data_IF_226499416032
#
_entry.id   IF_226499416032
#
_cell.length_a   1.000
_cell.length_b   1.000
_cell.length_c   1.000
_cell.angle_alpha   90.00
_cell.angle_beta   90.00
_cell.angle_gamma   90.00
#
_symmetry.space_group_name_H-M   'P 1'
#
loop_
_entity.id
_entity.type
_entity.pdbx_description
1 polymer ?
#
# COMPACT_ATOMS: atom_id res chain seq x y z
N UNK A 1 20.60 35.34 13.76
CA UNK A 1 21.25 34.72 12.54
C UNK A 1 20.83 35.36 11.16
N UNK A 2 19.45 36.07 10.88
CA UNK A 2 19.46 36.18 9.96
C UNK A 2 19.44 38.09 9.64
N UNK A 3 19.52 38.88 10.73
CA UNK A 3 19.78 40.22 10.85
C UNK A 3 21.25 40.89 9.67
N UNK A 4 22.07 40.03 9.57
CA UNK A 4 23.19 40.27 9.31
C UNK A 4 23.15 39.82 7.40
N UNK A 5 22.16 39.32 7.05
CA UNK A 5 22.16 39.02 5.59
C UNK A 5 21.57 40.11 4.73
N UNK A 6 22.18 40.14 3.48
CA UNK A 6 21.68 40.82 2.65
C UNK A 6 20.06 41.17 2.16
N UNK A 7 19.94 42.08 1.96
CA UNK A 7 18.17 42.05 2.28
C UNK A 7 17.55 41.53 0.96
N UNK A 8 17.66 40.51 -0.04
CA UNK A 8 17.28 39.80 -1.37
C UNK A 8 17.46 38.42 -0.83
N UNK A 9 18.74 37.90 -0.16
CA UNK A 9 19.00 36.98 0.97
C UNK A 9 18.24 36.10 1.66
N UNK A 10 17.47 37.43 2.65
CA UNK A 10 16.93 37.14 3.87
C UNK A 10 15.63 37.08 3.32
N UNK A 11 14.73 38.03 2.15
CA UNK A 11 13.88 38.14 1.59
C UNK A 11 13.70 36.33 1.14
N UNK A 12 14.11 35.61 0.34
CA UNK A 12 14.46 34.83 -1.02
C UNK A 12 14.53 33.78 0.66
N UNK A 13 14.94 33.50 1.21
CA UNK A 13 14.86 32.55 2.52
C UNK A 13 13.46 32.45 3.40
N UNK A 14 13.24 33.61 3.69
CA UNK A 14 11.55 33.57 4.10
C UNK A 14 10.54 32.95 3.19
N UNK A 15 10.59 33.33 1.88
CA UNK A 15 9.22 32.65 1.00
C UNK A 15 9.83 30.94 0.97
N UNK A 16 10.85 30.88 0.71
CA UNK A 16 11.32 29.17 0.90
C UNK A 16 11.08 28.88 1.66
N UNK A 17 11.02 28.73 3.10
CA UNK A 17 10.82 28.38 4.30
C UNK A 17 9.31 28.13 4.20
N UNK A 18 8.31 29.55 3.66
CA UNK A 18 6.84 28.97 3.63
C UNK A 18 6.75 27.98 2.67
N UNK A 19 7.15 28.31 1.76
CA UNK A 19 6.87 27.20 0.28
C UNK A 19 7.51 25.61 0.85
N UNK A 20 8.70 25.39 1.55
CA UNK A 20 8.68 24.49 2.49
C UNK A 20 7.93 23.70 3.35
N UNK A 21 7.57 24.47 4.00
CA UNK A 21 6.51 24.10 4.93
C UNK A 21 5.05 23.89 4.47
N UNK A 22 4.55 24.56 3.16
CA UNK A 22 3.47 24.34 2.90
C UNK A 22 3.63 22.93 2.13
N UNK A 23 4.24 22.98 1.28
CA UNK A 23 4.69 21.32 0.30
C UNK A 23 4.81 20.26 1.79
N UNK A 24 5.58 21.04 2.29
CA UNK A 24 5.44 19.40 3.93
C UNK A 24 4.33 18.77 4.01
N UNK A 25 3.30 20.06 4.43
CA UNK A 25 2.35 19.47 4.98
C UNK A 25 1.05 19.27 4.11
N UNK A 26 1.39 19.50 2.97
CA UNK A 26 0.68 18.42 1.90
C UNK A 26 1.38 17.51 0.99
N UNK A 27 2.60 17.38 1.48
CA UNK A 27 2.99 15.66 1.16
C UNK A 27 2.14 14.61 2.38
N UNK A 28 2.18 15.46 3.86
CA UNK A 28 1.95 14.61 4.92
C UNK A 28 0.47 14.30 4.24
N UNK A 29 -0.44 15.13 4.21
CA UNK A 29 -2.12 15.21 3.67
C UNK A 29 -2.17 14.16 3.13
N UNK A 30 -1.46 14.27 1.62
CA UNK A 30 -1.53 13.16 0.57
C UNK A 30 -1.06 11.98 0.92
N UNK A 31 0.24 11.63 1.58
CA UNK A 31 0.67 10.24 2.09
C UNK A 31 -0.45 9.60 3.47
N UNK A 32 -0.27 10.56 3.79
CA UNK A 32 -1.67 9.90 5.33
C UNK A 32 -3.45 9.35 5.06
N UNK A 33 -3.39 10.47 3.81
CA UNK A 33 -4.95 10.00 2.61
C UNK A 33 -4.59 9.04 2.29
N UNK A 34 -3.87 8.54 1.24
CA UNK A 34 -3.17 7.57 0.01
C UNK A 34 -3.11 6.60 0.89
N UNK A 35 -2.26 6.69 2.60
CA UNK A 35 -2.18 5.44 3.43
C UNK A 35 -3.63 4.96 3.84
N UNK A 36 -4.43 5.40 4.54
CA UNK A 36 -5.54 5.14 4.53
C UNK A 36 -6.91 4.35 3.65
N UNK A 37 -6.91 5.40 2.31
CA UNK A 37 -7.77 4.76 1.24
C UNK A 37 -6.97 3.59 0.60
N UNK A 38 -5.55 3.27 0.74
CA UNK A 38 -5.02 2.21 0.05
C UNK A 38 -5.40 0.70 1.58
N UNK A 39 -5.27 1.31 3.08
CA UNK A 39 -6.13 0.23 3.81
C UNK A 39 -7.16 0.06 3.94
N UNK A 40 -8.18 0.68 3.55
CA UNK A 40 -9.47 0.54 3.05
C UNK A 40 -9.89 -0.13 2.07
N UNK A 41 -9.22 -0.09 0.65
CA UNK A 41 -9.56 -0.98 -0.49
C UNK A 41 -8.73 -2.58 -0.06
N UNK A 42 -7.72 -2.60 0.77
CA UNK A 42 -6.83 -3.52 0.54
C UNK A 42 -7.97 -4.36 1.55
N UNK A 43 -8.48 -3.71 2.61
CA UNK A 43 -9.99 -4.56 3.47
C UNK A 43 -10.82 -5.21 2.39
N UNK A 44 -11.59 -4.08 1.55
CA UNK A 44 -12.40 -5.19 0.61
C UNK A 44 -12.01 -6.15 0.03
N UNK A 45 -10.54 -5.89 -1.17
CA UNK A 45 -9.98 -6.86 -1.51
C UNK A 45 -9.75 -8.19 -0.60
N UNK A 46 -9.53 -8.26 0.15
CA UNK A 46 -9.08 -9.65 1.42
C UNK A 46 -9.86 -9.79 1.51
N UNK A 47 -11.36 -9.58 1.86
CA UNK A 47 -12.38 -10.19 2.22
C UNK A 47 -12.96 -10.45 0.75
N UNK A 48 -13.28 -10.04 -0.83
CA UNK A 48 -13.70 -10.61 -1.60
C UNK A 48 -12.89 -11.64 -2.35
N UNK A 49 -11.38 -11.81 -2.37
CA UNK A 49 -10.43 -12.75 -2.52
C UNK A 49 -10.60 -13.71 -1.74
N UNK A 50 -10.71 -13.73 -0.19
CA UNK A 50 -10.84 -15.10 0.88
C UNK A 50 -12.44 -15.33 0.10
N UNK A 51 -13.31 -15.01 0.22
CA UNK A 51 -14.49 -15.25 -0.58
C UNK A 51 -14.39 -15.94 -1.60
N UNK A 52 -13.90 -15.26 -2.76
CA UNK A 52 -13.50 -15.89 -3.91
C UNK A 52 -13.06 -17.29 -3.77
N UNK A 53 -11.94 -17.31 -3.01
CA UNK A 53 -11.09 -19.04 -2.69
C UNK A 53 -11.93 -19.74 -1.82
N UNK A 54 -12.94 -19.31 -1.09
CA UNK A 54 -13.92 -20.28 -0.24
C UNK A 54 -14.68 -20.97 -0.99
N UNK A 55 -15.38 -20.02 -2.07
CA UNK A 55 -16.50 -20.78 -3.05
C UNK A 55 -15.69 -21.53 -4.07
N UNK A 56 -14.14 -21.42 -4.60
CA UNK A 56 -13.63 -22.24 -5.26
C UNK A 56 -13.00 -23.76 -4.80
N UNK A 57 -12.95 -23.31 -3.23
CA UNK A 57 -12.13 -25.01 -2.27
C UNK A 57 -13.80 -25.30 -2.11
N UNK A 58 -14.52 -25.01 -1.89
CA UNK A 58 -15.89 -25.09 -1.29
C UNK A 58 -16.30 -26.18 -2.47
N UNK A 59 -16.46 -25.68 -3.82
CA UNK A 59 -17.04 -26.20 -4.78
C UNK A 59 -16.65 -27.80 -5.24
N UNK A 60 -14.84 -27.47 -4.94
CA UNK A 60 -14.46 -29.18 -5.50
C UNK A 60 -14.61 -29.53 -4.07
N UNK A 61 -14.74 -29.77 -3.10
CA UNK A 61 -15.09 -30.15 -1.48
C UNK A 61 -16.39 -31.04 -2.38
N UNK A 62 -17.37 -30.38 -2.28
CA UNK A 62 -18.86 -30.49 -2.79
C UNK A 62 -18.83 -31.69 -4.12
N UNK A 63 -18.35 -30.92 -4.53
CA UNK A 63 -18.14 -31.60 -5.81
C UNK A 63 -17.44 -33.45 -5.84
N UNK A 64 -16.87 -33.37 -4.79
CA UNK A 64 -16.18 -34.56 -4.43
C UNK A 64 -16.88 -35.60 -3.99
N UNK A 65 -17.70 -35.32 -2.75
CA UNK A 65 -19.24 -35.58 -1.74
C UNK A 65 -20.00 -35.80 -2.61
N UNK A 66 -20.75 -35.06 -3.96
CA UNK A 66 -21.73 -35.29 -4.53
C UNK A 66 -21.50 -36.68 -5.47
N UNK A 67 -20.20 -36.97 -6.31
CA UNK A 67 -19.61 -38.33 -6.94
C UNK A 67 -19.94 -39.13 -5.64
N UNK A 68 -19.40 -38.85 -4.60
CA UNK A 68 -19.17 -40.35 -3.63
C UNK A 68 -20.86 -40.54 -2.96
N UNK A 69 -21.62 -39.80 -2.65
CA UNK A 69 -23.24 -40.11 -2.33
C UNK A 69 -23.87 -40.49 -3.54
N UNK A 70 -23.76 -40.22 -5.24
CA UNK A 70 -24.15 -40.71 -6.14
C UNK A 70 -23.55 -42.14 -6.00
N UNK A 71 -22.48 -42.55 -5.92
CA UNK A 71 -21.69 -43.72 -6.11
C UNK A 71 -21.97 -44.65 -5.19
N UNK A 72 -21.99 -44.16 -3.72
CA UNK A 72 -23.22 -44.77 -2.54
C UNK A 72 -24.35 -45.73 -2.95
N UNK A 73 -25.29 -44.51 -3.37
CA UNK A 73 -26.33 -44.75 -3.90
C UNK A 73 -26.82 -45.95 -4.72
N UNK A 74 -25.52 -45.54 -5.88
CA UNK A 74 -25.42 -46.96 -6.80
C UNK A 74 -25.45 -48.27 -6.48
N UNK A 75 -23.96 -48.11 -5.16
CA UNK A 75 -23.73 -49.45 -4.64
C UNK A 75 -24.59 -49.75 -3.48
N UNK A 76 -25.97 -49.12 -2.84
CA UNK A 76 -27.01 -49.42 -2.60
C UNK A 76 -28.24 -49.99 -3.14
N UNK A 77 -28.23 -49.78 -4.47
CA UNK A 77 -28.85 -50.20 -5.41
C UNK A 77 -28.15 -51.47 -6.19
N UNK A 78 -27.05 -51.75 -6.18
CA UNK A 78 -26.62 -52.66 -6.76
C UNK A 78 -26.29 -54.09 -5.31
N UNK A 79 -26.46 -53.59 -4.17
CA UNK A 79 -26.41 -54.69 -2.84
C UNK A 79 -27.75 -55.27 -2.93
N UNK A 80 -28.90 -54.07 -3.42
CA UNK A 80 -30.63 -54.63 -3.40
C UNK A 80 -30.70 -55.79 -4.29
N UNK A 81 -29.92 -56.12 -5.48
CA UNK A 81 -30.12 -57.08 -6.12
C UNK A 81 -28.51 -58.34 -6.39
N UNK A 82 -28.02 -57.89 -5.56
CA UNK A 82 -26.64 -58.61 -5.51
C UNK A 82 -26.64 -60.28 -5.14
N UNK A 83 -27.96 -60.85 -4.45
CA UNK A 83 -28.48 -62.16 -4.44
C UNK A 83 -28.14 -63.14 -5.39
N UNK A 84 -28.21 -61.92 -6.70
CA UNK A 84 -27.96 -62.84 -7.84
C UNK A 84 -26.70 -62.50 -9.15
N UNK A 85 -25.81 -61.65 -8.12
CA UNK A 85 -24.64 -61.08 -9.19
C UNK A 85 -23.34 -61.74 -8.70
N UNK A 86 -23.21 -62.82 -9.80
CA UNK A 86 -22.06 -63.11 -9.82
C UNK A 86 -20.38 -62.53 -11.04
N UNK A 87 -21.17 -60.94 -10.66
CA UNK A 87 -20.64 -60.17 -11.59
C UNK A 87 -19.62 -59.30 -11.01
N UNK A 88 -18.39 -59.73 -9.86
CA UNK A 88 -17.51 -58.69 -9.15
C UNK A 88 -16.96 -57.76 -10.40
N UNK A 89 -16.67 -58.31 -11.34
CA UNK A 89 -16.38 -56.78 -12.54
C UNK A 89 -17.23 -55.79 -12.58
N UNK A 90 -18.10 -55.92 -12.24
CA UNK A 90 -19.05 -54.66 -12.19
C UNK A 90 -18.70 -53.56 -11.32
N UNK A 91 -18.47 -53.78 -10.20
CA UNK A 91 -18.36 -53.17 -9.18
C UNK A 91 -16.70 -52.71 -9.30
N UNK A 92 -16.05 -53.26 -9.66
CA UNK A 92 -14.31 -52.99 -10.54
C UNK A 92 -14.74 -51.78 -11.07
N UNK A 93 -15.40 -52.00 -11.88
CA UNK A 93 -15.36 -51.57 -13.33
C UNK A 93 -16.40 -49.65 -12.68
N UNK A 94 -17.32 -49.62 -11.74
CA UNK A 94 -17.90 -48.22 -11.11
C UNK A 94 -17.11 -47.57 -10.08
N UNK A 95 -16.30 -48.69 -9.90
CA UNK A 95 -15.40 -47.54 -8.35
C UNK A 95 -14.16 -47.36 -9.62
N UNK A 96 -13.75 -47.57 -10.34
CA UNK A 96 -12.11 -47.70 -11.04
C UNK A 96 -12.99 -46.40 -11.99
N UNK A 97 -13.99 -46.46 -12.36
CA UNK A 97 -14.46 -45.00 -13.48
C UNK A 97 -14.80 -43.58 -11.97
N UNK A 98 -15.62 -44.14 -10.85
CA UNK A 98 -16.02 -43.05 -10.26
C UNK A 98 -14.74 -42.86 -9.57
N UNK A 99 -13.45 -43.22 -9.37
CA UNK A 99 -12.34 -42.80 -9.11
C UNK A 99 -11.39 -41.55 -10.40
N UNK A 100 -11.46 -42.37 -11.43
CA UNK A 100 -11.08 -41.85 -12.61
C UNK A 100 -11.49 -40.04 -12.77
N UNK A 101 -13.33 -40.11 -12.42
CA UNK A 101 -13.49 -39.02 -12.64
C UNK A 101 -13.13 -37.81 -11.27
N UNK A 102 -13.04 -38.59 -10.21
CA UNK A 102 -12.80 -37.48 -9.51
C UNK A 102 -11.59 -36.92 -9.37
N UNK A 103 -11.05 -35.43 -10.16
CA UNK A 103 -10.00 -34.96 -9.81
C UNK A 103 -9.34 -34.83 -8.70
N UNK A 104 -9.93 -34.61 -7.49
CA UNK A 104 -9.36 -34.38 -6.39
C UNK A 104 -9.04 -35.59 -5.21
N UNK A 105 -9.68 -37.04 -5.79
CA UNK A 105 -9.64 -37.96 -5.16
C UNK A 105 -8.44 -38.94 -5.55
N UNK A 106 -7.35 -38.88 -4.13
CA UNK A 106 -6.19 -40.12 -4.88
C UNK A 106 -6.29 -40.94 -4.74
N UNK A 107 -7.34 -41.46 -3.77
CA UNK A 107 -7.67 -43.16 -3.47
C UNK A 107 -9.34 -43.09 -2.97
N UNK A 108 -9.95 -44.58 -3.51
CA UNK A 108 -11.36 -44.44 -3.18
C UNK A 108 -10.86 -45.95 -2.22
N UNK A 109 -11.89 -46.43 -1.67
CA UNK A 109 -12.26 -47.79 -0.70
C UNK A 109 -13.67 -47.81 -0.36
N UNK A 110 -14.21 -49.16 -0.57
CA UNK A 110 -15.45 -49.83 -0.47
C UNK A 110 -15.33 -50.46 0.47
N UNK A 111 -15.73 -50.79 1.83
CA UNK A 111 -16.07 -51.82 3.16
C UNK A 111 -17.40 -51.94 3.26
N UNK A 112 -17.47 -53.34 3.13
CA UNK A 112 -18.60 -54.06 3.50
C UNK A 112 -18.79 -55.18 4.21
N UNK A 113 -19.42 -55.06 5.27
CA UNK A 113 -19.59 -56.28 6.87
C UNK A 113 -19.92 -57.14 6.42
N UNK A 114 -21.13 -57.26 5.75
CA UNK A 114 -21.58 -58.70 4.76
C UNK A 114 -22.05 -59.11 3.77
N UNK A 115 -21.07 -59.29 2.85
CA UNK A 115 -21.26 -59.74 0.96
C UNK A 115 -20.71 -61.09 1.21
N UNK A 116 -21.51 -62.00 0.80
CA UNK A 116 -21.11 -63.14 0.16
C UNK A 116 -20.66 -63.88 -1.18
N UNK A 117 -21.64 -62.84 -2.22
CA UNK A 117 -21.12 -62.72 -3.55
C UNK A 117 -20.02 -62.15 -4.24
N UNK A 118 -19.21 -61.39 -3.28
CA UNK A 118 -17.81 -61.10 -4.03
C UNK A 118 -16.52 -61.70 -3.93
N UNK A 119 -15.57 -61.47 -4.61
CA UNK A 119 -14.63 -62.78 -5.23
C UNK A 119 -13.58 -62.21 -3.68
N UNK A 120 -12.89 -63.98 -3.05
CA UNK A 120 -12.29 -63.94 -2.00
C UNK A 120 -11.29 -62.84 -1.39
N UNK A 121 -10.46 -62.37 -2.77
CA UNK A 121 -9.15 -61.52 -3.00
C UNK A 121 -9.11 -60.25 -2.61
N UNK A 122 -10.59 -60.04 -1.87
CA UNK A 122 -10.54 -58.87 -1.20
C UNK A 122 -11.08 -58.76 -0.13
N UNK A 123 -10.69 -59.91 0.56
CA UNK A 123 -11.38 -60.31 2.09
C UNK A 123 -10.25 -59.79 3.08
N UNK A 124 -10.91 -58.99 3.95
CA UNK A 124 -9.96 -59.08 5.95
C UNK A 124 -10.26 -60.48 6.03
N UNK A 125 -9.37 -60.83 7.10
CA UNK A 125 -8.73 -61.74 8.07
C UNK A 125 -10.08 -61.78 8.87
N UNK A 126 -11.00 -60.75 9.39
CA UNK A 126 -12.19 -61.36 9.79
C UNK A 126 -13.34 -61.36 8.89
N UNK A 127 -13.09 -61.62 7.47
CA UNK A 127 -13.88 -62.27 6.77
C UNK A 127 -14.99 -60.87 5.64
N UNK A 128 -14.72 -59.70 6.32
CA UNK A 128 -15.38 -58.82 6.02
C UNK A 128 -15.03 -58.48 4.36
N UNK A 129 -15.46 -57.51 3.72
CA UNK A 129 -15.07 -57.10 2.34
C UNK A 129 -14.72 -55.65 2.36
N UNK A 130 -13.17 -55.77 1.90
CA UNK A 130 -12.70 -54.47 1.69
C UNK A 130 -11.59 -54.23 0.14
N UNK A 131 -12.37 -52.97 -0.37
CA UNK A 131 -11.78 -52.93 -1.83
C UNK A 131 -10.93 -51.83 -1.42
N UNK A 132 -10.15 -51.21 -2.07
CA UNK A 132 -8.95 -49.91 -2.28
C UNK A 132 -8.28 -49.59 -3.38
N UNK A 133 -8.65 -48.47 -4.26
CA UNK A 133 -8.10 -48.17 -5.51
C UNK A 133 -7.67 -47.05 -5.34
N UNK A 134 -6.60 -46.69 -5.96
CA UNK A 134 -5.99 -45.96 -6.02
C UNK A 134 -5.35 -45.27 -7.27
N UNK A 135 -5.46 -43.64 -7.71
CA UNK A 135 -5.17 -43.43 -8.65
C UNK A 135 -3.58 -42.44 -9.03
N UNK A 136 -2.98 -43.28 -10.13
CA UNK A 136 -1.62 -42.73 -10.37
C UNK A 136 -1.43 -41.13 -11.08
N UNK A 137 -2.22 -40.99 -12.41
CA UNK A 137 -2.56 -40.12 -12.86
C UNK A 137 -3.99 -39.41 -12.59
N UNK A 138 -3.90 -38.73 -11.61
CA UNK A 138 -5.63 -38.03 -11.56
C UNK A 138 -5.49 -36.86 -12.22
N UNK A 139 -4.95 -36.36 -13.14
CA UNK A 139 -4.85 -35.37 -13.74
C UNK A 139 -5.64 -35.98 -15.67
N UNK A 140 -5.26 -37.05 -15.70
CA UNK A 140 -5.83 -37.54 -16.89
C UNK A 140 -6.55 -38.75 -16.96
N UNK A 141 -7.25 -38.94 -17.84
CA UNK A 141 -8.20 -40.77 -17.28
C UNK A 141 -7.49 -42.14 -17.32
N UNK A 142 -7.48 -42.65 -16.48
CA UNK A 142 -6.64 -43.95 -16.41
C UNK A 142 -5.97 -44.14 -15.42
N UNK A 143 -4.87 -44.46 -14.99
CA UNK A 143 -3.50 -44.58 -13.94
C UNK A 143 -4.22 -45.13 -12.81
N UNK A 144 -5.91 -45.99 -12.69
CA UNK A 144 -6.15 -46.78 -11.77
C UNK A 144 -5.39 -47.86 -11.46
N UNK A 145 -5.37 -48.23 -10.14
CA UNK A 145 -4.22 -49.63 -9.92
C UNK A 145 -4.89 -50.06 -8.47
N UNK A 146 -4.44 -51.10 -8.17
CA UNK A 146 -5.45 -51.72 -7.39
C UNK A 146 -4.41 -51.12 -6.10
N UNK A 147 -4.58 -51.03 -4.71
CA UNK A 147 -3.95 -51.20 -3.26
C UNK A 147 -4.40 -52.51 -2.60
N UNK A 148 -3.60 -53.03 -1.45
CA UNK A 148 -4.16 -54.34 -0.93
C UNK A 148 -4.42 -53.77 -0.07
N UNK A 149 -6.12 -54.59 0.51
CA UNK A 149 -6.63 -54.28 1.67
C UNK A 149 -6.02 -54.46 2.94
N UNK A 150 -6.51 -53.12 3.34
CA UNK A 150 -5.76 -53.08 4.85
C UNK A 150 -6.74 -52.66 5.99
N UNK A 151 -6.82 -52.90 7.05
CA UNK A 151 -7.68 -52.61 8.29
C UNK A 151 -7.60 -51.51 8.89
N UNK A 152 -6.23 -51.00 8.69
CA UNK A 152 -5.91 -49.12 8.90
C UNK A 152 -7.05 -48.53 8.51
N UNK A 153 -8.05 -48.70 6.93
CA UNK A 153 -8.98 -47.66 7.12
C UNK A 153 -9.72 -47.97 7.91
N UNK A 154 -10.18 -48.81 8.26
CA UNK A 154 -11.23 -48.93 9.62
C UNK A 154 -11.02 -48.38 10.66
N UNK A 155 -9.71 -48.43 11.05
CA UNK A 155 -9.34 -47.46 12.18
C UNK A 155 -9.57 -45.84 12.16
N UNK A 156 -9.66 -45.59 11.19
CA UNK A 156 -9.91 -44.10 10.82
C UNK A 156 -11.06 -43.47 11.94
N UNK A 157 -11.24 -42.61 12.42
CA UNK A 157 -12.16 -42.06 13.12
C UNK A 157 -13.23 -41.74 12.22
N UNK A 158 -12.86 -40.45 11.65
CA UNK A 158 -14.45 -40.56 10.64
C UNK A 158 -15.19 -41.99 9.60
N UNK A 159 -14.43 -42.91 9.72
CA UNK A 159 -14.90 -44.14 8.96
C UNK A 159 -15.71 -44.37 9.89
N UNK A 160 -15.04 -44.59 11.69
CA UNK A 160 -15.79 -45.34 12.34
C UNK A 160 -17.16 -44.57 13.17
N UNK A 161 -17.21 -43.61 12.33
CA UNK A 161 -18.18 -42.23 12.89
C UNK A 161 -19.61 -42.70 11.94
N UNK A 162 -18.89 -42.23 10.54
CA UNK A 162 -20.06 -43.19 9.68
C UNK A 162 -20.55 -44.02 9.62
N UNK A 163 -19.84 -46.08 10.23
CA UNK A 163 -20.70 -46.72 10.29
C UNK A 163 -21.45 -46.90 11.36
N UNK A 164 -21.22 -45.94 12.30
CA UNK A 164 -21.81 -45.78 13.93
C UNK A 164 -23.32 -45.31 13.37
N UNK A 165 -23.02 -43.59 12.90
CA UNK A 165 -23.87 -42.41 12.69
C UNK A 165 -24.93 -43.04 11.65
N UNK A 166 -24.45 -43.54 10.58
CA UNK A 166 -25.27 -43.82 9.63
C UNK A 166 -25.30 -42.73 8.78
N UNK A 167 -24.54 -41.55 9.14
CA UNK A 167 -24.35 -40.34 8.47
C UNK A 167 -23.02 -40.38 7.36
N UNK A 168 -23.02 -39.21 6.63
CA UNK A 168 -21.86 -38.35 5.86
C UNK A 168 -20.87 -38.17 6.79
N UNK A 169 -19.28 -38.61 6.03
CA UNK A 169 -18.67 -37.80 7.75
C UNK A 169 -17.29 -37.38 6.72
N UNK A 170 -16.63 -36.23 7.32
CA UNK A 170 -15.39 -35.72 6.58
C UNK A 170 -14.31 -35.99 8.09
N UNK A 171 -12.88 -36.30 7.81
CA UNK A 171 -11.87 -36.41 8.63
C UNK A 171 -10.96 -35.53 8.74
N UNK A 172 -10.39 -35.25 9.81
CA UNK A 172 -8.89 -34.10 9.95
C UNK A 172 -8.44 -34.72 8.80
N UNK A 173 -7.24 -33.26 8.74
CA UNK A 173 -6.00 -33.79 7.97
C UNK A 173 -4.90 -34.69 8.94
N UNK A 174 -5.02 -35.90 8.05
CA UNK A 174 -3.66 -36.31 9.23
C UNK A 174 -3.09 -37.08 7.73
N UNK A 175 -1.23 -36.48 7.88
CA UNK A 175 -0.37 -37.95 7.27
C UNK A 175 -0.80 -39.27 7.47
N UNK A 176 -0.75 -39.67 6.13
CA UNK A 176 -0.88 -41.46 5.97
C UNK A 176 -0.40 -42.07 4.83
N UNK A 177 0.23 -42.89 5.10
CA UNK A 177 0.55 -43.83 3.93
C UNK A 177 -0.12 -44.72 3.38
N UNK A 178 -1.22 -44.56 2.48
CA UNK A 178 -2.00 -45.62 1.99
C UNK A 178 -1.76 -47.07 1.07
N UNK A 179 -1.37 -46.73 0.57
CA UNK A 179 -0.67 -47.66 -0.87
C UNK A 179 1.19 -48.46 -0.66
N UNK A 180 1.48 -47.97 0.63
CA UNK A 180 2.49 -48.22 1.10
C UNK A 180 4.13 -47.30 0.08
N UNK A 181 3.61 -46.37 -0.30
CA UNK A 181 4.89 -45.68 -1.03
C UNK A 181 4.90 -44.61 -1.03
N UNK A 182 3.95 -43.41 -0.39
CA UNK A 182 4.36 -42.09 0.00
C UNK A 182 3.38 -42.08 0.79
N UNK A 183 3.37 -41.07 2.18
CA UNK A 183 3.20 -40.40 2.93
C UNK A 183 1.98 -39.00 2.67
N UNK A 184 0.80 -39.28 1.89
CA UNK A 184 0.17 -37.52 1.55
C UNK A 184 -0.49 -37.37 2.90
N UNK A 185 -0.52 -35.78 2.68
CA UNK A 185 -1.67 -35.10 3.95
C UNK A 185 -3.42 -35.38 3.68
N UNK A 186 -3.53 -36.59 4.36
CA UNK A 186 -4.94 -37.06 3.75
C UNK A 186 -6.20 -36.71 4.64
N UNK A 187 -7.03 -36.00 3.92
CA UNK A 187 -8.15 -35.80 4.06
C UNK A 187 -9.23 -37.13 3.67
N UNK A 188 -10.19 -37.78 4.76
CA UNK A 188 -11.59 -38.76 3.92
C UNK A 188 -13.14 -38.18 4.02
N UNK A 189 -13.60 -38.34 2.83
CA UNK A 189 -14.43 -38.27 3.00
C UNK A 189 -15.11 -39.50 2.98
N UNK A 190 -16.79 -39.48 3.75
CA UNK A 190 -17.38 -41.28 4.01
C UNK A 190 -18.28 -40.88 3.80
N UNK A 191 -19.28 -42.13 2.88
CA UNK A 191 -20.29 -42.27 2.73
C UNK A 191 -21.07 -43.43 3.33
N UNK A 192 -22.13 -43.91 4.09
CA UNK A 192 -22.76 -45.12 4.53
C UNK A 192 -23.68 -45.58 3.65
N UNK A 193 -23.06 -47.36 3.81
CA UNK A 193 -23.86 -47.88 2.55
C UNK A 193 -25.19 -48.73 3.89
N UNK A 194 -26.57 -48.37 3.06
CA UNK A 194 -27.46 -49.09 3.82
C UNK A 194 -27.99 -50.58 2.69
N UNK A 195 -28.32 -51.38 3.84
CA UNK A 195 -29.59 -52.30 3.03
C UNK A 195 -30.71 -51.83 2.63
N UNK A 196 -31.91 -52.61 2.51
CA UNK A 196 -33.07 -52.32 1.99
C UNK A 196 -34.02 -51.98 3.44
N UNK A 197 -33.48 -52.82 4.59
CA UNK A 197 -34.03 -52.71 5.94
C UNK A 197 -33.52 -51.51 6.49
N UNK A 198 -32.53 -50.60 6.15
CA UNK A 198 -31.66 -49.85 6.56
C UNK A 198 -30.62 -49.74 7.48
N UNK A 199 -30.39 -50.92 7.74
CA UNK A 199 -29.34 -51.10 8.52
C UNK A 199 -27.97 -50.97 7.85
N UNK A 200 -26.78 -50.47 8.28
CA UNK A 200 -25.72 -49.95 8.04
C UNK A 200 -25.32 -51.30 7.67
N UNK A 201 -24.53 -51.66 6.65
CA UNK A 201 -23.80 -52.84 6.03
C UNK A 201 -22.53 -52.49 5.41
N UNK A 202 -22.11 -51.51 5.57
CA UNK A 202 -20.44 -50.57 5.13
C UNK A 202 -20.64 -49.01 4.99
N UNK A 203 -19.25 -48.59 4.28
CA UNK A 203 -18.86 -47.34 3.81
C UNK A 203 -18.19 -47.78 2.53
N UNK A 204 -18.44 -46.40 1.77
CA UNK A 204 -17.93 -45.96 0.91
C UNK A 204 -16.82 -44.92 1.01
N UNK A 205 -15.78 -45.02 0.79
CA UNK A 205 -14.96 -43.45 1.11
C UNK A 205 -13.95 -42.82 -0.09
N UNK A 206 -13.68 -41.39 -0.31
CA UNK A 206 -12.74 -41.08 -1.05
C UNK A 206 -11.31 -40.56 -0.01
N UNK A 207 -10.02 -40.48 -0.63
CA UNK A 207 -9.09 -39.55 0.45
C UNK A 207 -8.55 -38.63 -0.40
N UNK A 208 -8.92 -38.00 -0.39
CA UNK A 208 -8.22 -36.27 -1.37
C UNK A 208 -6.82 -36.15 -0.46
N UNK A 209 -5.74 -36.24 -1.53
CA UNK A 209 -4.15 -35.81 -0.57
C UNK A 209 -4.37 -33.76 -1.02
N UNK A 210 -4.12 -33.48 0.30
CA UNK A 210 -4.55 -31.71 0.29
C UNK A 210 -3.27 -31.13 -0.41
N UNK A 211 -2.09 -31.95 -1.09
CA UNK A 211 -0.96 -31.12 -1.29
C UNK A 211 -1.33 -30.36 -2.81
N UNK A 212 -2.50 -31.29 -3.70
CA UNK A 212 -3.14 -31.12 -4.76
C UNK A 212 -4.01 -30.23 -4.90
N UNK A 213 -4.46 -29.80 -3.52
CA UNK A 213 -5.39 -28.59 -3.21
C UNK A 213 -4.90 -27.45 -3.14
N UNK A 214 -3.49 -27.95 -2.31
CA UNK A 214 -2.12 -26.71 -1.41
C UNK A 214 -1.53 -26.00 -3.10
N UNK A 215 -1.23 -27.06 -4.49
CA UNK A 215 -0.71 -26.29 -5.43
C UNK A 215 -1.57 -25.09 -6.26
N UNK A 216 -2.75 -25.75 -6.33
CA UNK A 216 -3.36 -24.78 -7.09
C UNK A 216 -3.66 -23.55 -6.58
N UNK A 217 -4.40 -23.44 -4.98
CA UNK A 217 -4.75 -23.01 -3.90
C UNK A 217 -3.55 -21.70 -3.73
N UNK A 218 -1.87 -22.43 -4.22
CA UNK A 218 -0.74 -21.30 -4.42
C UNK A 218 -0.77 -21.05 -5.32
N UNK A 219 -0.83 -20.74 -6.80
CA UNK A 219 -1.31 -20.58 -7.86
C UNK A 219 -0.96 -19.16 -7.98
N UNK A 220 0.17 -18.41 -8.58
CA UNK A 220 0.66 -16.96 -8.51
C UNK A 220 -0.58 -16.07 -9.37
N UNK A 221 -1.71 -16.90 -10.43
CA UNK A 221 -2.30 -16.27 -11.23
C UNK A 221 -3.62 -15.54 -9.89
N UNK A 222 -3.76 -16.36 -8.62
CA UNK A 222 -4.69 -15.89 -7.63
C UNK A 222 -4.28 -15.13 -6.76
N UNK A 223 -3.20 -14.45 -6.91
CA UNK A 223 -1.99 -13.73 -5.72
C UNK A 223 -2.68 -12.33 -6.29
N UNK A 224 -3.17 -11.47 -5.36
CA UNK A 224 -3.43 -10.00 -5.82
C UNK A 224 -2.59 -9.00 -4.47
N UNK A 225 -1.73 -9.41 -3.87
CA UNK A 225 -0.33 -8.82 -3.42
C UNK A 225 0.95 -9.84 -3.44
N UNK A 226 1.83 -8.89 -3.71
CA UNK A 226 3.13 -9.49 -3.34
C UNK A 226 3.48 -10.23 -2.10
N UNK A 227 3.76 -11.56 -2.36
CA UNK A 227 4.15 -12.64 -1.39
C UNK A 227 2.72 -12.89 -0.67
N UNK A 228 1.94 -12.52 -0.79
CA UNK A 228 0.70 -13.12 -0.49
C UNK A 228 0.60 -14.62 -0.49
N UNK A 229 -0.36 -15.29 0.48
CA UNK A 229 -0.57 -16.76 0.34
C UNK A 229 -1.78 -16.78 0.83
N UNK A 230 -2.26 -18.10 0.62
CA UNK A 230 -3.78 -18.81 0.90
C UNK A 230 -3.07 -20.16 1.58
N UNK A 231 -3.93 -19.79 3.30
CA UNK A 231 -4.43 -21.50 3.38
C UNK A 231 -5.47 -22.05 3.63
N UNK A 232 -6.00 -22.91 4.28
CA UNK A 232 -7.17 -23.77 4.64
C UNK A 232 -7.24 -24.41 6.05
N UNK A 233 -8.02 -24.04 6.72
CA UNK A 233 -8.14 -24.94 8.26
C UNK A 233 -9.59 -25.55 8.76
N UNK A 234 -9.41 -26.29 9.12
CA UNK A 234 -10.73 -27.40 9.91
C UNK A 234 -11.51 -25.96 10.62
N UNK A 235 -12.50 -26.31 10.87
CA UNK A 235 -13.47 -26.29 12.15
C UNK A 235 -12.72 -26.19 13.45
N UNK A 236 -11.68 -27.01 13.59
CA UNK A 236 -11.31 -27.55 14.80
C UNK A 236 -9.94 -26.48 14.77
N UNK A 237 -9.81 -25.74 14.01
CA UNK A 237 -8.08 -24.91 13.65
C UNK A 237 -7.33 -25.69 13.26
N UNK A 238 -7.22 -26.89 12.85
CA UNK A 238 -6.18 -27.54 12.19
C UNK A 238 -5.60 -27.51 10.61
N UNK A 239 -4.71 -27.22 10.31
CA UNK A 239 -4.43 -27.04 8.90
C UNK A 239 -3.95 -27.86 8.06
N UNK A 240 -5.13 -27.81 6.67
CA UNK A 240 -4.89 -28.74 5.92
C UNK A 240 -4.46 -27.86 4.62
N UNK A 241 -4.16 -26.85 4.51
CA UNK A 241 -3.08 -26.32 2.92
C UNK A 241 -2.37 -25.18 3.73
N UNK A 242 -1.18 -25.37 3.33
CA UNK A 242 -0.37 -24.32 3.40
C UNK A 242 0.87 -24.01 3.14
N UNK A 243 1.28 -23.39 2.39
CA UNK A 243 2.62 -23.14 1.93
C UNK A 243 4.00 -24.20 2.59
N UNK A 244 3.94 -23.36 3.90
CA UNK A 244 4.76 -23.95 4.48
C UNK A 244 4.44 -25.51 5.24
N UNK A 245 5.24 -26.58 4.40
CA UNK A 245 5.10 -27.47 5.16
C UNK A 245 4.82 -28.28 6.23
N UNK A 246 5.49 -27.58 7.30
CA UNK A 246 6.01 -28.14 8.57
C UNK A 246 4.82 -27.59 9.30
N UNK A 247 3.78 -26.63 8.92
CA UNK A 247 2.17 -26.10 9.61
C UNK A 247 0.75 -27.95 9.30
N UNK A 248 1.40 -28.11 8.39
CA UNK A 248 0.28 -28.97 7.96
C UNK A 248 -0.05 -29.93 8.99
N UNK A 249 -1.45 -30.43 9.07
CA UNK A 249 -1.90 -31.22 10.21
C UNK A 249 -1.86 -30.61 11.55
N UNK A 250 -1.11 -29.86 11.79
CA UNK A 250 -0.82 -29.52 12.88
C UNK A 250 -1.99 -28.23 13.77
N UNK A 251 -2.33 -27.69 14.45
CA UNK A 251 -3.31 -26.94 15.25
C UNK A 251 -2.92 -25.56 14.79
N UNK A 252 -3.80 -24.62 14.50
CA UNK A 252 -3.33 -23.34 14.57
C UNK A 252 -2.45 -22.34 16.03
N UNK A 253 -3.17 -22.92 16.75
CA UNK A 253 -2.34 -22.63 18.57
C UNK A 253 -1.18 -22.72 18.54
N UNK A 254 -0.60 -23.94 18.06
CA UNK A 254 0.60 -24.77 18.33
C UNK A 254 1.54 -24.11 17.26
N UNK A 255 1.36 -22.63 16.05
CA UNK A 255 2.02 -22.30 15.33
C UNK A 255 2.45 -21.02 16.10
N UNK A 256 1.01 -20.68 16.32
CA UNK A 256 1.67 -19.09 17.10
C UNK A 256 0.49 -18.77 17.84
N UNK A 257 1.22 -19.05 19.31
CA UNK A 257 0.17 -18.50 20.59
C UNK A 257 0.27 -17.28 20.67
N UNK A 258 -1.14 -16.51 19.76
CA UNK A 258 -1.05 -14.81 20.41
C UNK A 258 -2.78 -14.73 19.99
N UNK A 259 -2.65 -13.38 20.74
CA UNK A 259 -4.02 -12.71 20.57
C UNK A 259 -4.75 -12.74 19.15
N UNK A 260 -3.74 -12.45 17.80
CA UNK A 260 -4.10 -12.41 16.66
C UNK A 260 -4.66 -13.84 16.16
N UNK A 261 -3.64 -14.78 16.50
CA UNK A 261 -4.81 -16.05 15.77
C UNK A 261 -5.95 -16.34 16.77
N UNK A 262 -5.60 -16.31 18.35
CA UNK A 262 -7.06 -16.61 19.21
C UNK A 262 -8.36 -16.05 18.46
N UNK A 263 -7.93 -14.51 17.79
CA UNK A 263 -8.65 -13.96 16.80
C UNK A 263 -9.46 -14.64 15.33
N UNK A 264 -8.95 -15.01 14.90
CA UNK A 264 -8.70 -16.07 13.99
C UNK A 264 -9.01 -17.05 14.15
N UNK A 265 -9.19 -17.98 14.55
CA UNK A 265 -9.59 -19.27 15.56
C UNK A 265 -11.16 -19.16 15.80
N UNK A 266 -11.52 -17.94 16.54
CA UNK A 266 -12.90 -17.85 16.94
C UNK A 266 -13.57 -17.16 16.29
N UNK A 267 -13.30 -16.24 15.36
CA UNK A 267 -13.89 -16.06 14.03
C UNK A 267 -13.99 -17.33 13.30
N UNK A 268 -12.90 -18.29 13.04
CA UNK A 268 -13.37 -19.33 12.06
C UNK A 268 -14.63 -20.71 12.55
N UNK A 269 -14.51 -19.82 13.78
CA UNK A 269 -15.66 -21.77 14.83
C UNK A 269 -17.16 -20.68 15.02
N UNK A 270 -16.92 -19.30 15.08
CA UNK A 270 -18.37 -18.68 14.89
C UNK A 270 -18.59 -18.24 13.42
N UNK A 271 -17.58 -19.17 12.19
CA UNK A 271 -18.05 -19.13 11.04
C UNK A 271 -18.16 -17.52 10.25
N UNK A 272 -17.71 -16.51 11.04
CA UNK A 272 -17.45 -15.30 10.69
C UNK A 272 -16.63 -14.42 9.70
N UNK A 273 -16.96 -14.29 8.67
CA UNK A 273 -16.20 -13.48 7.48
C UNK A 273 -15.79 -12.45 7.79
N UNK A 274 -14.35 -11.85 7.35
CA UNK A 274 -14.04 -10.58 7.93
C UNK A 274 -12.50 -10.43 7.25
N UNK A 275 -11.91 -9.19 7.72
CA UNK A 275 -10.59 -9.11 8.22
C UNK A 275 -9.69 -8.82 9.48
N UNK A 276 -8.72 -9.53 9.83
CA UNK A 276 -7.83 -9.82 10.86
C UNK A 276 -6.44 -9.46 11.11
N UNK A 277 -5.90 -8.58 11.69
CA UNK A 277 -4.56 -8.62 12.04
C UNK A 277 -4.09 -9.99 11.75
N UNK A 278 -2.91 -10.08 11.72
CA UNK A 278 -2.08 -11.43 12.17
C UNK A 278 -0.81 -11.07 11.94
N UNK A 279 0.24 -12.35 12.42
CA UNK A 279 1.71 -12.07 12.43
C UNK A 279 2.31 -13.10 11.83
N UNK A 280 2.56 -13.08 10.58
CA UNK A 280 3.30 -14.07 9.78
C UNK A 280 4.73 -14.80 10.36
N UNK A 281 4.77 -16.17 10.95
CA UNK A 281 5.75 -16.51 11.69
C UNK A 281 7.12 -16.95 10.67
N UNK A 282 8.30 -16.32 10.10
CA UNK A 282 8.91 -16.94 9.62
C UNK A 282 10.09 -17.82 10.04
N UNK A 283 10.70 -18.47 9.38
CA UNK A 283 11.97 -19.67 9.57
C UNK A 283 12.99 -19.60 10.66
N UNK A 284 13.07 -17.95 11.34
CA UNK A 284 13.73 -17.67 12.18
C UNK A 284 12.69 -17.01 13.41
N UNK A 285 11.75 -17.06 13.81
CA UNK A 285 10.45 -16.94 14.65
C UNK A 285 10.68 -15.10 14.42
N UNK A 286 10.97 -14.70 13.39
CA UNK A 286 10.76 -13.46 13.08
C UNK A 286 9.49 -13.13 13.00
N UNK A 287 8.60 -12.13 13.55
CA UNK A 287 7.17 -11.88 13.29
C UNK A 287 6.87 -10.83 12.26
N UNK A 288 6.43 -10.90 11.11
CA UNK A 288 5.78 -9.71 9.78
C UNK A 288 4.49 -9.64 10.31
N UNK A 289 4.29 -8.29 10.03
CA UNK A 289 2.90 -7.67 10.53
C UNK A 289 2.19 -7.99 9.05
N UNK A 290 0.82 -8.76 9.05
CA UNK A 290 -0.12 -9.02 8.13
C UNK A 290 -1.50 -8.25 8.37
N UNK A 291 -2.38 -8.52 7.14
CA UNK A 291 -4.30 -8.77 7.43
C UNK A 291 -3.87 -10.21 6.64
N UNK A 292 -5.15 -10.71 7.33
CA UNK A 292 -5.57 -11.66 6.93
C UNK A 292 -7.03 -11.71 6.40
N UNK A 293 -7.88 -11.96 5.29
CA UNK A 293 -8.76 -12.05 4.75
C UNK A 293 -9.38 -13.09 5.23
N UNK A 294 -10.38 -13.47 5.62
CA UNK A 294 -11.14 -14.66 6.50
C UNK A 294 -12.33 -14.92 5.73
N UNK A 295 -12.86 -16.25 5.43
CA UNK A 295 -13.81 -16.87 4.62
C UNK A 295 -14.48 -17.67 5.01
N UNK A 296 -15.17 -18.26 6.25
CA UNK A 296 -15.29 -19.80 6.05
C UNK A 296 -16.82 -20.28 5.38
N UNK A 297 -16.06 -21.47 4.84
CA UNK A 297 -17.48 -22.11 4.28
C UNK A 297 -18.05 -23.64 4.48
N UNK A 298 -18.97 -24.24 3.58
CA UNK A 298 -19.89 -25.11 4.38
C UNK A 298 -19.59 -26.35 3.49
N UNK A 299 -19.12 -27.36 3.85
CA UNK A 299 -19.05 -28.56 3.09
C UNK A 299 -20.48 -29.26 3.29
N UNK A 300 -20.61 -30.14 1.67
CA UNK A 300 -21.76 -30.54 2.16
C UNK A 300 -22.89 -30.80 2.96
N UNK A 301 -23.82 -30.12 2.74
CA UNK A 301 -25.03 -30.01 3.36
C UNK A 301 -25.09 -30.15 5.46
N UNK A 302 -23.92 -28.77 5.37
CA UNK A 302 -23.67 -28.54 6.41
C UNK A 302 -22.45 -29.21 7.11
N UNK A 303 -21.94 -30.49 6.89
CA UNK A 303 -21.38 -31.34 7.23
C UNK A 303 -20.24 -31.37 8.03
N UNK A 304 -19.81 -30.03 7.89
CA UNK A 304 -18.03 -29.68 8.59
C UNK A 304 -18.33 -28.09 8.03
N UNK A 305 -18.01 -26.90 8.81
CA UNK A 305 -17.49 -25.62 8.62
C UNK A 305 -15.96 -25.21 8.31
N UNK A 306 -15.19 -25.48 6.91
CA UNK A 306 -13.92 -24.76 7.24
C UNK A 306 -13.88 -23.42 6.88
N UNK A 307 -12.28 -23.28 6.60
CA UNK A 307 -11.86 -21.55 6.57
C UNK A 307 -11.15 -21.38 5.67
N UNK A 308 -11.16 -20.78 4.27
CA UNK A 308 -10.32 -20.28 3.79
C UNK A 308 -9.13 -18.96 4.57
N UNK A 309 -7.73 -18.65 4.05
CA UNK A 309 -7.31 -17.86 4.95
C UNK A 309 -6.44 -17.28 4.11
N UNK A 310 -6.64 -15.71 3.55
CA UNK A 310 -5.73 -14.99 2.76
C UNK A 310 -4.92 -13.97 2.80
N UNK A 311 -3.15 -14.26 3.99
CA UNK A 311 -2.43 -13.62 3.95
C UNK A 311 -1.67 -12.52 3.19
N UNK A 312 -1.81 -11.58 3.65
CA UNK A 312 -1.05 -10.43 3.01
C UNK A 312 -0.07 -9.90 3.96
N UNK A 313 1.19 -9.69 3.72
CA UNK A 313 1.87 -8.76 4.11
C UNK A 313 1.53 -7.17 4.12
N UNK A 314 1.89 -6.56 5.23
CA UNK A 314 1.61 -5.25 5.20
C UNK A 314 2.63 -4.56 4.72
N UNK A 315 3.28 -4.49 3.90
CA UNK A 315 4.66 -4.21 3.61
C UNK A 315 4.46 -4.06 1.77
N UNK A 316 3.22 -5.33 1.77
CA UNK A 316 3.13 -5.13 0.67
C UNK A 316 1.85 -4.80 -0.03
N UNK A 317 0.70 -5.13 0.65
CA UNK A 317 -0.26 -4.19 0.67
C UNK A 317 0.35 -2.23 0.50
N UNK A 318 1.30 -1.97 1.37
CA UNK A 318 1.25 -0.75 1.34
C UNK A 318 2.51 -0.12 0.42
N UNK A 319 2.93 -0.92 -0.64
CA UNK A 319 4.01 -0.78 -1.70
C UNK A 319 3.61 0.18 -2.83
N UNK A 320 2.53 0.20 -3.36
CA UNK A 320 2.00 1.46 -3.77
C UNK A 320 1.86 2.76 -3.29
N UNK A 321 1.59 2.93 -1.75
CA UNK A 321 1.61 3.89 -1.04
C UNK A 321 3.15 4.47 -0.51
N UNK A 322 4.56 3.33 -0.56
CA UNK A 322 5.47 3.49 -0.46
C UNK A 322 6.39 4.45 -1.67
N UNK A 323 5.78 3.46 -2.91
CA UNK A 323 6.12 4.22 -4.28
C UNK A 323 5.77 5.46 -4.57
N UNK A 324 4.14 5.55 -4.47
CA UNK A 324 4.06 7.17 -4.42
C UNK A 324 4.78 8.29 -3.63
N UNK A 325 4.70 7.55 -2.13
CA UNK A 325 5.32 8.59 -1.58
C UNK A 325 6.82 9.01 -1.69
N UNK A 326 7.95 8.41 -2.82
CA UNK A 326 8.79 8.57 -3.03
C UNK A 326 8.85 8.83 -3.84
N UNK A 327 7.79 8.95 -5.06
CA UNK A 327 7.79 9.83 -6.24
C UNK A 327 7.42 10.86 -6.02
N UNK A 328 6.51 11.47 -5.12
CA UNK A 328 6.21 12.98 -4.19
C UNK A 328 7.21 13.81 -3.51
N UNK A 329 8.19 13.20 -3.30
CA UNK A 329 9.54 13.54 -2.40
C UNK A 329 10.43 13.97 -3.50
N UNK A 330 10.47 13.17 -4.14
CA UNK A 330 11.74 13.63 -5.59
C UNK A 330 10.89 14.37 -6.54
N UNK A 331 9.64 14.61 -6.52
CA UNK A 331 8.83 15.60 -7.57
C UNK A 331 8.79 17.03 -6.39
N UNK A 332 8.84 16.84 -5.26
CA UNK A 332 8.99 17.95 -4.34
C UNK A 332 10.48 18.64 -4.16
N UNK A 333 11.10 17.69 -4.23
CA UNK A 333 12.67 18.49 -4.04
C UNK A 333 12.88 18.74 -5.78
N UNK A 334 12.76 18.33 -6.66
CA UNK A 334 12.52 19.48 -7.62
C UNK A 334 12.10 20.66 -8.01
N UNK A 335 10.20 20.63 -7.51
CA UNK A 335 10.19 21.96 -7.60
C UNK A 335 10.50 23.11 -6.56
N UNK A 336 11.17 22.24 -5.17
CA UNK A 336 11.85 23.26 -4.48
C UNK A 336 12.50 24.00 -5.14
N UNK A 337 14.35 23.29 -6.29
CA UNK A 337 15.29 23.38 -6.02
C UNK A 337 14.68 24.65 -7.74
N UNK A 338 13.77 24.19 -8.64
CA UNK A 338 12.96 25.23 -9.60
C UNK A 338 12.42 26.48 -9.16
N UNK A 339 11.91 26.37 -7.90
CA UNK A 339 11.27 27.79 -7.45
C UNK A 339 12.18 28.71 -6.56
N UNK A 340 12.92 27.69 -5.63
CA UNK A 340 14.32 28.69 -5.29
C UNK A 340 15.30 29.18 -6.65
N UNK A 341 15.73 28.82 -7.31
CA UNK A 341 16.12 29.21 -8.37
C UNK A 341 15.29 30.83 -9.53
N UNK A 342 13.99 30.51 -9.57
CA UNK A 342 13.25 31.62 -10.18
C UNK A 342 13.90 33.24 -9.17
N UNK A 343 12.99 32.59 -8.02
CA UNK A 343 12.77 33.51 -6.91
C UNK A 343 14.06 34.31 -6.67
N UNK A 344 15.03 33.60 -6.59
CA UNK A 344 16.58 34.22 -6.40
C UNK A 344 16.64 34.92 -7.44
N UNK A 345 16.53 34.46 -9.20
CA UNK A 345 17.05 35.37 -9.79
C UNK A 345 15.94 36.40 -10.05
N UNK A 346 14.82 36.39 -9.58
CA UNK A 346 13.81 36.99 -9.69
C UNK A 346 13.88 38.29 -8.85
N UNK A 347 14.42 38.11 -7.44
CA UNK A 347 15.09 38.84 -6.38
C UNK A 347 16.27 39.45 -7.07
N UNK A 348 16.88 38.53 -7.59
CA UNK A 348 18.12 39.66 -7.68
C UNK A 348 18.38 40.32 -9.18
N UNK A 349 17.16 40.27 -10.35
CA UNK A 349 17.11 41.05 -11.02
C UNK A 349 15.91 42.26 -10.91
N UNK A 350 14.96 42.28 -10.40
CA UNK A 350 13.69 43.05 -10.10
C UNK A 350 14.04 43.82 -8.55
N UNK A 351 14.47 43.49 -8.01
CA UNK A 351 14.83 43.81 -6.46
C UNK A 351 16.23 44.76 -6.25
N UNK A 352 16.74 44.07 -6.29
CA UNK A 352 18.40 44.10 -6.28
C UNK A 352 18.96 45.24 -6.79
N UNK A 353 18.75 45.04 -8.28
CA UNK A 353 19.60 45.70 -9.23
C UNK A 353 18.77 47.20 -9.41
N UNK A 354 17.71 47.12 -8.88
CA UNK A 354 17.21 48.68 -8.85
C UNK A 354 17.69 49.67 -7.95
N UNK A 355 17.59 48.49 -6.80
CA UNK A 355 17.55 49.29 -5.19
C UNK A 355 19.13 49.43 -5.33
N UNK A 356 20.18 48.82 -5.74
CA UNK A 356 21.30 49.55 -6.08
C UNK A 356 21.47 50.58 -7.23
N UNK A 357 20.59 50.74 -8.06
CA UNK A 357 20.78 52.35 -9.13
C UNK A 357 20.13 53.30 -8.12
N UNK A 358 19.11 52.76 -7.23
CA UNK A 358 19.08 53.73 -6.48
C UNK A 358 19.92 54.64 -5.40
N UNK A 359 20.26 53.42 -4.95
CA UNK A 359 22.03 53.66 -3.65
C UNK A 359 22.61 54.45 -4.81
N UNK A 360 23.22 54.32 -5.25
CA UNK A 360 24.32 54.74 -6.24
C UNK A 360 23.71 56.18 -6.79
N UNK A 361 22.89 56.62 -7.02
CA UNK A 361 22.34 58.15 -7.89
C UNK A 361 22.52 58.61 -6.35
N UNK A 362 22.06 58.17 -5.12
CA UNK A 362 21.86 58.63 -3.90
C UNK A 362 23.25 59.58 -3.52
N UNK A 363 24.27 58.17 -3.35
CA UNK A 363 25.45 58.32 -2.92
C UNK A 363 26.02 59.47 -4.05
N UNK A 364 26.01 59.27 -5.40
CA UNK A 364 26.93 59.93 -5.95
C UNK A 364 26.17 61.61 -6.21
N UNK A 365 25.12 61.68 -5.62
CA UNK A 365 24.50 62.90 -5.13
C UNK A 365 25.02 63.50 -4.40
N UNK A 366 25.47 63.05 -2.66
CA UNK A 366 26.00 63.39 -1.83
C UNK A 366 27.34 63.84 -1.69
N UNK A 367 27.87 63.12 -3.36
CA UNK A 367 29.33 63.02 -3.18
C UNK A 367 29.39 64.67 -4.03
N UNK A 368 28.25 64.96 -4.84
CA UNK A 368 28.56 65.96 -5.44
C UNK A 368 28.08 67.28 -4.15
N UNK A 369 26.99 67.15 -3.55
CA UNK A 369 27.17 67.88 -2.60
C UNK A 369 28.43 68.38 -1.43
N UNK A 370 28.86 67.32 -1.43
CA UNK A 370 29.88 67.41 -0.63
C UNK A 370 30.98 67.89 -1.14
N UNK A 371 30.99 68.09 -2.40
CA UNK A 371 32.04 69.33 -3.57
C UNK A 371 33.42 67.87 -3.23
N UNK A 372 32.76 66.78 -3.50
CA UNK A 372 34.04 65.55 -4.19
C UNK A 372 33.65 65.30 -5.07
N UNK A 373 33.08 65.47 -5.81
CA UNK A 373 32.61 66.02 -7.37
C UNK A 373 32.16 67.07 -7.99
N UNK A 374 32.74 67.92 -9.37
CA UNK A 374 31.70 69.09 -9.55
C UNK A 374 30.74 69.20 -10.05
N UNK A 375 30.69 67.75 -11.16
CA UNK A 375 29.48 67.22 -12.15
C UNK A 375 28.12 67.00 -10.99
N UNK A 376 26.96 67.14 -11.07
CA UNK A 376 26.04 66.20 -10.58
C UNK A 376 25.40 65.47 -11.24
N UNK A 377 24.97 64.45 -10.37
CA UNK A 377 24.57 62.92 -11.29
C UNK A 377 23.42 62.70 -11.99
N UNK A 378 23.29 61.90 -12.94
CA UNK A 378 22.60 61.51 -14.01
C UNK A 378 21.26 61.02 -13.31
N UNK A 379 20.43 61.90 -13.48
CA UNK A 379 18.97 61.44 -13.13
C UNK A 379 18.69 59.85 -13.97
N UNK A 380 18.09 59.31 -13.30
CA UNK A 380 17.66 57.88 -13.15
C UNK A 380 15.88 57.90 -14.08
N UNK A 381 16.08 57.28 -14.90
CA UNK A 381 14.28 56.90 -15.48
C UNK A 381 14.08 55.29 -14.51
N UNK A 382 12.99 55.67 -14.52
CA UNK A 382 12.69 54.32 -13.40
C UNK A 382 11.85 53.37 -14.64
N UNK A 383 11.82 51.71 -14.17
CA UNK A 383 11.83 50.84 -15.33
C UNK A 383 10.46 50.12 -15.13
N UNK A 384 9.89 50.81 -13.41
CA UNK A 384 8.24 50.56 -12.93
C UNK A 384 7.40 51.63 -12.12
N UNK A 385 6.64 51.06 -11.72
CA UNK A 385 5.64 52.53 -11.56
C UNK A 385 5.28 52.05 -9.52
N UNK A 386 6.33 50.87 -9.21
CA UNK A 386 6.36 50.34 -8.25
C UNK A 386 6.77 51.38 -6.64
N UNK A 387 6.91 51.02 -5.59
CA UNK A 387 7.44 51.88 -4.69
C UNK A 387 9.00 52.50 -4.54
N UNK A 388 9.87 51.21 -5.30
CA UNK A 388 11.57 51.78 -5.59
C UNK A 388 11.42 52.54 -6.64
N UNK A 389 10.65 52.44 -7.95
CA UNK A 389 10.01 53.23 -8.88
C UNK A 389 9.78 55.28 -8.65
N UNK A 390 9.04 54.84 -7.55
CA UNK A 390 8.26 56.39 -7.01
C UNK A 390 8.92 56.90 -6.33
N UNK A 391 10.05 56.20 -5.86
CA UNK A 391 11.28 56.65 -4.64
C UNK A 391 12.48 57.31 -5.30
N UNK A 392 12.67 56.49 -7.00
CA UNK A 392 13.65 56.74 -7.64
C UNK A 392 13.36 58.26 -8.25
N UNK A 393 11.75 58.81 -8.84
CA UNK A 393 11.11 59.83 -9.02
C UNK A 393 11.23 60.55 -7.69
N UNK A 394 10.81 60.31 -6.97
CA UNK A 394 11.23 61.69 -5.60
C UNK A 394 12.32 62.19 -5.51
N UNK A 395 13.44 61.34 -5.15
CA UNK A 395 14.79 61.39 -5.36
C UNK A 395 15.04 62.58 -6.94
N UNK A 396 15.12 61.86 -7.96
CA UNK A 396 15.17 63.06 -8.96
C UNK A 396 14.50 64.15 -8.62
N UNK A 397 13.57 64.29 -8.67
CA UNK A 397 12.83 65.61 -8.16
C UNK A 397 13.88 66.58 -7.38
N UNK A 398 13.77 66.25 -6.16
CA UNK A 398 14.89 66.55 -5.27
C UNK A 398 16.32 67.03 -5.63
N UNK A 399 17.21 66.11 -6.51
CA UNK A 399 18.06 66.43 -7.21
C UNK A 399 17.82 67.66 -7.88
N UNK A 400 16.99 68.01 -8.87
CA UNK A 400 16.81 68.98 -9.86
C UNK A 400 16.66 70.63 -8.91
N UNK A 401 15.44 70.09 -7.82
CA UNK A 401 15.26 71.09 -7.32
C UNK A 401 16.55 71.79 -6.67
N UNK A 402 17.47 71.15 -5.98
CA UNK A 402 18.68 71.41 -4.77
C UNK A 402 19.86 72.09 -6.07
N UNK A 403 19.88 71.56 -7.03
CA UNK A 403 20.82 71.40 -8.45
C UNK A 403 20.62 73.00 -8.47
N UNK A 404 19.47 73.33 -9.01
CA UNK A 404 18.80 74.58 -9.58
C UNK A 404 19.09 76.07 -8.20
N UNK A 405 18.59 75.54 -7.10
CA UNK A 405 19.14 76.30 -5.65
C UNK A 405 20.49 76.62 -5.80
N UNK A 406 21.48 75.67 -5.85
CA UNK A 406 22.84 75.74 -5.23
C UNK A 406 23.46 76.83 -6.90
N UNK A 407 23.27 76.51 -8.07
CA UNK A 407 23.28 77.67 -9.03
C UNK A 407 22.74 78.62 -8.84
N UNK A 408 21.54 79.29 -8.26
CA UNK A 408 21.30 80.41 -7.87
C UNK A 408 22.01 81.00 -6.54
N UNK A 409 22.42 80.57 -5.72
CA UNK A 409 23.47 80.41 -4.90
C UNK A 409 24.37 80.87 -5.68
N UNK A 410 25.00 80.36 -5.90
CA UNK A 410 26.68 80.47 -7.16
C UNK A 410 26.83 81.53 -7.61
N UNK A 411 25.02 82.13 -8.47
CA UNK A 411 25.27 83.42 -9.05
C UNK A 411 25.03 84.21 -7.88
N UNK A 412 24.06 84.27 -7.08
CA UNK A 412 24.01 85.30 -5.84
C UNK A 412 25.51 85.74 -5.51
N UNK A 413 25.93 85.14 -4.92
CA UNK A 413 28.06 84.35 -4.22
C UNK A 413 28.53 85.66 -5.33
N UNK A 414 28.51 85.10 -6.22
CA UNK A 414 29.81 85.50 -7.57
C UNK A 414 29.35 87.26 -7.79
N UNK A 415 27.97 87.58 -7.98
CA UNK A 415 27.35 88.70 -7.92
C UNK A 415 27.91 89.55 -7.10
N UNK A 416 27.82 89.08 -5.83
CA UNK A 416 28.10 89.72 -4.12
C UNK A 416 29.71 90.01 -3.82
N UNK A 417 30.51 89.11 -4.83
CA UNK A 417 32.03 89.36 -4.70
C UNK A 417 32.27 90.45 -5.78
N UNK A 418 31.38 90.48 -6.79
CA UNK A 418 31.11 91.53 -7.77
C UNK A 418 31.32 92.82 -7.62
N UNK A 419 30.11 92.78 -6.53
CA UNK A 419 29.35 94.39 -6.18
C UNK A 419 30.77 94.93 -5.20
N UNK A 420 30.95 93.84 -4.19
CA UNK A 420 32.10 94.42 -3.02
C UNK A 420 33.44 94.60 -3.55
N UNK A 421 33.88 94.39 -4.83
CA UNK A 421 34.94 94.61 -5.47
C UNK A 421 34.63 96.19 -6.13
N UNK A 422 33.28 96.74 -6.68
CA UNK A 422 32.84 97.90 -7.10
C UNK A 422 32.74 98.51 -6.13
N UNK A 423 32.49 98.26 -5.16
CA UNK A 423 32.52 99.01 -3.48
C UNK A 423 34.16 99.73 -3.19
N UNK A 424 34.75 98.56 -3.15
CA UNK A 424 36.70 99.13 -3.33
C UNK A 424 37.04 99.70 -4.23
N UNK A 425 36.39 99.88 -5.65
CA UNK A 425 36.76 100.50 -6.25
C UNK A 425 36.31 102.02 -6.14
N UNK A 426 34.98 102.20 -5.66
CA UNK A 426 35.26 103.64 -5.15
C UNK A 426 33.13 104.02 -5.35
N UNK A 427 32.58 103.07 -5.83
CA UNK A 427 31.31 103.12 -6.57
C UNK A 427 30.61 102.56 -4.91
N UNK A 428 29.74 103.54 -4.53
CA UNK A 428 29.11 102.68 -3.13
C UNK A 428 27.48 102.86 -3.51
N UNK A 429 27.27 103.17 -4.46
CA UNK A 429 25.77 103.02 -5.09
C UNK A 429 25.71 101.27 -5.69
N UNK A 430 26.52 100.47 -6.21
CA UNK A 430 26.58 99.04 -6.14
C UNK A 430 25.57 98.43 -5.38
N UNK A 431 24.53 97.26 -5.81
CA UNK A 431 23.88 96.63 -4.78
C UNK A 431 24.07 95.10 -5.58
N UNK A 432 23.94 94.37 -4.77
CA UNK A 432 23.28 92.76 -5.06
C UNK A 432 22.02 92.93 -5.03
N UNK A 433 21.79 92.65 -6.57
CA UNK A 433 20.38 92.27 -7.00
C UNK A 433 19.81 90.88 -7.29
N UNK A 434 20.61 89.83 -7.55
CA UNK A 434 20.14 88.50 -7.39
C UNK A 434 19.91 87.57 -6.06
N UNK A 435 19.09 87.20 -5.98
CA UNK A 435 18.32 86.51 -4.74
C UNK A 435 18.77 84.52 -4.64
N UNK A 436 19.68 84.86 -3.46
CA UNK A 436 20.02 83.30 -3.39
C UNK A 436 18.88 82.62 -2.91
N UNK A 437 18.99 81.28 -3.45
CA UNK A 437 18.10 79.90 -2.89
C UNK A 437 17.90 80.11 -1.15
N UNK A 438 19.47 79.67 -0.62
CA UNK A 438 19.84 79.50 0.68
C UNK A 438 19.46 80.70 1.07
N UNK A 439 18.36 80.14 2.46
CA UNK A 439 17.95 81.74 3.41
C UNK A 439 19.00 82.66 3.66
N UNK A 440 19.84 81.96 4.13
CA UNK A 440 21.26 82.33 5.23
C UNK A 440 21.81 83.82 4.32
N UNK A 441 22.19 82.97 2.91
CA UNK A 441 22.79 84.30 1.97
C UNK A 441 21.82 85.17 1.58
N UNK A 442 20.26 84.82 1.64
CA UNK A 442 19.36 86.05 1.52
C UNK A 442 19.72 87.05 2.85
N UNK A 443 20.07 86.54 3.75
CA UNK A 443 20.07 87.83 4.94
C UNK A 443 21.36 87.89 4.62
N UNK A 444 22.51 87.51 4.38
CA UNK A 444 23.46 88.12 4.10
C UNK A 444 23.80 89.14 2.64
N UNK A 445 23.28 88.90 1.81
CA UNK A 445 22.73 89.83 0.72
C UNK A 445 21.98 91.24 1.20
N UNK A 446 21.01 90.97 2.17
CA UNK A 446 20.57 92.15 2.78
C UNK A 446 21.18 93.06 3.73
N UNK A 447 22.05 92.66 4.63
CA UNK A 447 22.80 92.93 5.64
C UNK A 447 24.26 93.61 4.53
N UNK A 448 24.86 93.63 3.65
CA UNK A 448 25.60 93.89 2.95
C UNK A 448 25.08 94.64 2.12
N UNK A 449 23.86 94.90 1.38
CA UNK A 449 23.14 96.05 0.89
C UNK A 449 22.96 97.39 1.66
N UNK A 450 21.95 96.85 3.57
CA UNK A 450 21.90 97.91 3.55
C UNK A 450 23.18 98.27 4.34
N UNK A 451 24.22 97.97 4.37
CA UNK A 451 25.40 98.15 4.70
C UNK A 451 25.81 99.41 3.54
N UNK A 452 25.23 99.83 2.42
CA UNK A 452 25.98 100.28 1.69
C UNK A 452 24.42 101.75 1.33
N UNK A 453 23.08 101.69 2.21
CA UNK A 453 22.15 102.27 2.00
C UNK A 453 22.59 103.42 3.06
N UNK A 454 23.82 104.30 2.70
CA UNK A 454 24.51 105.82 3.47
C UNK A 454 23.66 106.87 2.97
#
# INVERSE_FOLDING_TARGET
MLKNLKLGTRISLLLSFVIVVCMGIMTYVIVSSSASIQEKEAHKLLQNVALRMSNLVQGKFNQSFMSLDALGNVIEETLKYADNMHHGGTLDNVLNHALDMDQNASFLYLYLSNVNAIRAENRLPNGHFLMIRGDGDISNAGGIYKVQATEKILNFGSVQKALQTGKPTIGEPTFENIDGKKEILAVRMNFPIKNQQGAIVGVIGIILDMERIGTWLQDSSLSVFNRDYRFVMTESANIAVHPNASFLSKNMSEISANVFTESIINASINHKNGVYEYLIVGKEKAKEKALVGLSSFRIYNDLANWTVLLVAPLKSIMEPVYSLQTTIIMGVILSILVILSIIFFYIKSAVIARLNVVSHLLNDFFRFLNHETKTPPHLVRPKAEDEIGKMALAINQNIEITQQGLKQDETAITQSAKTAKTVEEGNLTARIIENPHNPQLVELKNVLNNMLDV
#
